data_IF_676105822304
#
_entry.id   IF_676105822304
#
_cell.length_a   1.000
_cell.length_b   1.000
_cell.length_c   1.000
_cell.angle_alpha   90.00
_cell.angle_beta   90.00
_cell.angle_gamma   90.00
#
_symmetry.space_group_name_H-M   'P 1'
#
loop_
_entity.id
_entity.type
_entity.pdbx_description
1 polymer ?
#
# COMPACT_ATOMS: atom_id res chain seq x y z
N UNK A 1 0.23 -15.45 -10.81
CA UNK A 1 1.27 -15.01 -10.21
C UNK A 1 0.72 -13.84 -8.66
N UNK A 2 0.79 -14.59 -7.88
CA UNK A 2 0.35 -14.28 -6.71
C UNK A 2 0.79 -13.61 -6.10
N UNK A 3 0.24 -12.06 -5.79
CA UNK A 3 0.68 -10.46 -5.20
C UNK A 3 -0.12 -10.46 -3.84
N UNK A 4 0.54 -9.64 -2.77
CA UNK A 4 -0.68 -9.65 -1.94
C UNK A 4 -0.81 -7.94 -2.14
N UNK A 5 -1.87 -7.64 -2.24
CA UNK A 5 -2.29 -6.46 -2.66
C UNK A 5 -2.80 -5.83 -1.35
N UNK A 6 -1.32 -4.32 -1.01
CA UNK A 6 -1.90 -3.65 0.43
C UNK A 6 -2.12 -1.92 0.04
N UNK A 7 -3.07 -1.80 1.27
CA UNK A 7 -3.48 -0.39 0.98
C UNK A 7 -3.39 0.27 2.89
N UNK A 8 -2.78 1.38 2.29
CA UNK A 8 -1.83 1.73 4.31
C UNK A 8 -3.11 2.95 4.18
N UNK A 9 -4.14 2.87 4.84
CA UNK A 9 -4.98 3.85 5.34
C UNK A 9 -5.39 4.21 6.97
N UNK A 10 -4.27 4.59 7.96
CA UNK A 10 -4.58 4.72 9.00
C UNK A 10 -5.69 5.78 9.75
N UNK A 11 -5.90 6.01 10.83
CA UNK A 11 -6.72 7.09 11.12
C UNK A 11 -6.04 7.90 11.27
N UNK A 12 -6.26 10.07 11.61
CA UNK A 12 -5.41 10.34 11.51
C UNK A 12 -5.49 10.35 13.06
N UNK A 13 -5.93 10.15 13.87
CA UNK A 13 -5.67 10.51 15.56
C UNK A 13 -3.91 9.08 15.14
N UNK A 14 -3.90 8.15 14.78
CA UNK A 14 -3.12 7.00 14.85
C UNK A 14 -1.74 7.92 14.08
N UNK A 15 -1.94 9.04 13.08
CA UNK A 15 -0.73 9.25 12.62
C UNK A 15 -0.04 10.50 13.65
N UNK A 16 -0.92 10.98 14.95
CA UNK A 16 -0.94 11.99 15.79
C UNK A 16 -0.13 11.70 16.60
N UNK A 17 -0.26 10.27 17.37
CA UNK A 17 0.59 9.22 18.04
C UNK A 17 1.51 8.66 17.56
N UNK A 18 1.87 8.11 16.62
CA UNK A 18 2.48 7.14 16.36
C UNK A 18 3.46 7.60 15.11
N UNK A 19 4.55 7.91 14.91
CA UNK A 19 5.47 7.75 13.69
C UNK A 19 4.92 7.90 12.42
N UNK A 20 4.72 8.23 11.31
CA UNK A 20 4.40 7.32 10.14
C UNK A 20 5.18 6.39 9.57
N UNK A 21 6.92 7.00 9.62
CA UNK A 21 7.76 5.36 9.70
C UNK A 21 7.97 4.43 10.10
N UNK A 22 7.63 4.40 10.95
CA UNK A 22 7.55 3.29 12.03
C UNK A 22 6.39 2.55 11.90
N UNK A 23 4.98 3.29 11.66
CA UNK A 23 3.99 2.39 11.38
C UNK A 23 3.81 2.06 10.08
N UNK A 24 4.50 2.61 9.26
CA UNK A 24 4.51 1.89 7.38
C UNK A 24 5.38 0.63 7.49
N UNK A 25 6.65 1.25 8.12
CA UNK A 25 7.54 -0.16 8.43
C UNK A 25 7.39 -1.10 8.62
N UNK A 26 6.31 -1.16 10.09
CA UNK A 26 5.68 -2.29 10.77
C UNK A 26 4.56 -3.13 9.94
N UNK A 27 3.81 -2.30 9.37
CA UNK A 27 2.92 -2.52 8.14
C UNK A 27 3.46 -3.46 7.12
N UNK A 28 4.57 -3.04 6.66
CA UNK A 28 5.25 -3.58 5.89
C UNK A 28 5.64 -5.06 6.32
N UNK A 29 6.73 -4.99 7.18
CA UNK A 29 7.31 -6.31 7.79
C UNK A 29 6.14 -7.32 7.90
N UNK A 30 4.85 -7.21 8.28
CA UNK A 30 3.63 -8.06 8.68
C UNK A 30 3.04 -8.24 7.18
N UNK A 31 3.29 -7.94 6.18
CA UNK A 31 3.01 -8.16 4.90
C UNK A 31 3.68 -9.36 4.34
N UNK A 32 5.52 -8.88 4.18
CA UNK A 32 6.46 -9.55 4.21
C UNK A 32 6.25 -10.89 4.41
N UNK A 33 6.07 -11.10 5.61
CA UNK A 33 5.53 -11.99 6.71
C UNK A 33 4.29 -13.37 6.13
N UNK A 34 3.04 -12.18 6.04
CA UNK A 34 2.22 -12.93 4.90
C UNK A 34 2.42 -13.51 3.45
N UNK A 35 3.74 -12.82 2.76
CA UNK A 35 3.86 -13.04 1.50
C UNK A 35 4.87 -14.20 1.90
N UNK A 36 5.58 -14.55 2.79
CA UNK A 36 5.94 -15.52 2.66
C UNK A 36 5.72 -16.79 3.52
N UNK A 37 4.34 -16.44 4.22
CA UNK A 37 3.96 -17.88 4.50
C UNK A 37 2.81 -18.59 3.81
N UNK A 38 2.00 -17.91 2.59
CA UNK A 38 0.99 -17.85 1.22
C UNK A 38 1.93 -18.20 0.56
N UNK A 39 3.32 -18.33 0.12
CA UNK A 39 4.28 -18.01 -1.04
C UNK A 39 3.45 -17.47 -2.11
N UNK A 40 3.22 -15.84 -1.99
CA UNK A 40 3.47 -15.22 -2.64
C UNK A 40 4.50 -14.31 -3.51
N UNK A 41 4.24 -13.69 -4.48
CA UNK A 41 6.04 -13.12 -5.02
C UNK A 41 5.93 -11.88 -4.85
N UNK A 42 5.23 -11.34 -3.51
CA UNK A 42 5.74 -9.78 -3.16
C UNK A 42 4.66 -8.97 -2.84
N UNK A 43 4.81 -7.79 -2.47
CA UNK A 43 3.58 -7.13 -1.90
C UNK A 43 3.33 -5.89 -2.66
N UNK A 44 2.34 -5.82 -3.22
CA UNK A 44 2.05 -4.46 -4.29
C UNK A 44 1.11 -3.34 -3.15
N UNK A 45 1.76 -2.35 -3.43
CA UNK A 45 0.90 -1.03 -3.13
C UNK A 45 0.52 -0.14 -4.41
N UNK A 46 -0.44 0.41 -4.48
CA UNK A 46 -1.45 1.76 -5.28
C UNK A 46 -0.27 2.39 -5.23
N UNK A 47 -0.42 3.25 -6.47
CA UNK A 47 0.61 4.43 -7.00
C UNK A 47 -0.06 5.20 -6.36
N UNK A 48 -1.56 5.08 -7.01
CA UNK A 48 -2.28 6.34 -7.26
C UNK A 48 -2.79 6.42 -5.42
N UNK A 49 -2.31 8.55 -5.33
CA UNK A 49 -2.02 8.89 -3.89
C UNK A 49 -3.94 9.16 -3.55
N UNK A 50 -4.72 8.71 -4.30
CA UNK A 50 -6.56 8.41 -4.06
C UNK A 50 -6.19 7.58 -2.88
N UNK A 51 -6.39 6.94 -2.69
CA UNK A 51 -6.17 5.94 -2.00
C UNK A 51 -5.34 6.41 -0.78
N UNK A 52 -4.16 6.79 -0.54
CA UNK A 52 -3.18 7.14 0.36
C UNK A 52 -4.23 9.22 0.59
N UNK A 53 -5.26 9.49 0.12
CA UNK A 53 -5.27 11.26 -0.14
C UNK A 53 -5.66 11.62 0.97
N UNK A 54 -5.77 11.46 2.43
CA UNK A 54 -6.28 11.92 3.16
C UNK A 54 -4.30 11.90 4.80
N UNK A 55 -3.66 11.21 4.00
CA UNK A 55 -2.44 10.43 4.56
C UNK A 55 -0.78 11.45 3.88
N UNK A 56 -0.35 12.33 3.71
CA UNK A 56 0.50 13.02 3.10
C UNK A 56 2.27 12.16 3.40
N UNK A 57 2.17 12.02 4.48
CA UNK A 57 2.96 11.60 5.30
C UNK A 57 3.29 10.04 4.95
N UNK A 58 2.15 8.97 4.88
CA UNK A 58 2.41 8.00 4.01
C UNK A 58 2.91 7.99 2.32
N UNK A 59 2.22 8.23 1.75
CA UNK A 59 2.34 8.84 0.28
C UNK A 59 3.73 9.19 0.28
N UNK A 60 4.33 10.33 0.96
CA UNK A 60 5.96 10.90 1.04
C UNK A 60 6.93 9.63 1.12
N UNK A 61 6.37 8.65 2.17
CA UNK A 61 7.21 7.42 2.34
C UNK A 61 7.37 6.62 1.32
N UNK A 62 6.38 6.03 1.10
CA UNK A 62 6.09 4.69 0.22
C UNK A 62 6.97 5.76 -1.40
N UNK A 63 7.03 6.90 -1.66
CA UNK A 63 7.36 7.46 -3.11
C UNK A 63 9.23 7.62 -2.57
N UNK A 64 9.77 8.26 -1.13
CA UNK A 64 10.80 7.58 -0.81
C UNK A 64 11.69 6.86 -1.17
N UNK A 65 10.84 5.52 -0.64
CA UNK A 65 11.63 4.06 -0.73
C UNK A 65 11.95 3.71 -2.26
N UNK A 66 11.77 4.64 -3.26
CA UNK A 66 12.15 4.33 -4.43
C UNK A 66 11.70 2.86 -4.93
N UNK A 67 10.75 2.19 -4.28
CA UNK A 67 10.12 0.94 -5.02
C UNK A 67 9.68 0.85 -6.47
N UNK A 68 10.20 -0.38 -6.95
CA UNK A 68 9.72 -0.63 -8.55
C UNK A 68 8.27 -0.52 -8.88
N UNK A 69 8.10 0.56 -9.56
CA UNK A 69 6.66 0.25 -10.21
C UNK A 69 6.52 -0.51 -11.44
N UNK A 70 5.18 -0.78 -11.56
CA UNK A 70 4.59 -2.12 -12.05
C UNK A 70 3.21 -2.06 -12.61
N UNK A 71 2.82 -1.65 -13.69
CA UNK A 71 1.98 -1.92 -14.96
C UNK A 71 1.26 -3.59 -14.46
N UNK A 72 0.10 -3.69 -14.40
CA UNK A 72 -0.68 -5.19 -14.68
C UNK A 72 -2.00 -4.96 -15.62
N UNK A 73 -2.29 -5.95 -16.34
CA UNK A 73 -3.21 -5.73 -17.28
C UNK A 73 -4.56 -5.86 -16.58
N UNK A 74 -4.73 -6.16 -15.50
CA UNK A 74 -5.95 -6.20 -14.77
C UNK A 74 -6.16 -4.96 -13.79
N UNK A 75 -7.01 -4.45 -13.79
CA UNK A 75 -7.56 -3.77 -12.67
C UNK A 75 -7.86 -3.97 -11.22
N UNK A 76 -7.35 -3.41 -9.93
CA UNK A 76 -7.85 -4.39 -8.85
C UNK A 76 -8.56 -2.71 -8.47
N UNK A 77 -10.03 -3.24 -7.99
CA UNK A 77 -10.73 -2.93 -7.26
C UNK A 77 -10.55 -2.28 -5.76
N UNK A 78 -10.66 -1.54 -5.30
CA UNK A 78 -10.61 -1.06 -4.04
C UNK A 78 -11.74 -0.11 -3.42
N UNK A 79 -11.98 -0.35 -2.10
CA UNK A 79 -13.18 -0.01 -1.74
C UNK A 79 -14.17 -0.37 -2.31
N UNK A 80 -15.72 -0.56 -1.26
CA UNK A 80 -16.86 -0.21 -1.94
C UNK A 80 -17.03 1.25 -1.47
N UNK A 81 -18.68 1.79 -2.15
CA UNK A 81 -19.68 2.36 -2.30
C UNK A 81 -19.15 3.80 -0.83
N UNK A 82 -19.00 4.90 -0.94
CA UNK A 82 -19.51 5.81 -2.64
C UNK A 82 -17.57 6.18 -3.10
N UNK A 83 -16.87 5.58 -2.49
CA UNK A 83 -15.39 5.46 -3.44
C UNK A 83 -14.94 4.64 -4.27
N UNK A 84 -15.54 3.84 -4.97
CA UNK A 84 -14.85 3.11 -5.80
C UNK A 84 -14.03 3.67 -6.12
N UNK A 85 -11.98 2.81 -5.97
CA UNK A 85 -11.21 3.11 -6.62
C UNK A 85 -10.80 2.00 -7.24
N UNK A 86 -10.37 2.17 -8.80
CA UNK A 86 -9.93 1.15 -9.34
C UNK A 86 -8.11 1.38 -10.06
N UNK A 87 -7.31 -0.02 -10.07
CA UNK A 87 -5.92 0.71 -10.27
C UNK A 87 -5.61 -0.07 -10.93
N UNK A 88 -4.08 -0.31 -11.92
CA UNK A 88 -3.57 -0.92 -12.59
C UNK A 88 -2.19 -1.01 -12.28
N UNK A 89 -1.40 0.20 -11.73
CA UNK A 89 -0.01 0.85 -11.26
C UNK A 89 0.06 0.67 -9.54
N UNK A 90 1.04 -0.49 -9.59
CA UNK A 90 1.64 -0.91 -8.28
C UNK A 90 3.03 -0.21 -8.23
N UNK A 91 3.10 -0.07 -6.96
CA UNK A 91 4.87 -0.43 -6.47
C UNK A 91 4.80 -1.53 -5.94
N UNK A 92 6.10 -2.04 -6.31
CA UNK A 92 6.52 -3.75 -5.97
C UNK A 92 7.33 -3.27 -4.55
N UNK A 93 7.08 -3.67 -3.87
CA UNK A 93 8.02 -4.14 -2.75
C UNK A 93 8.47 -5.55 -2.16
#
# INVERSE_FOLDING_TARGET
NNYLVLSIQPNSGILNEVSPVHLFDTIISYAETMVRLLKMKGVLIPVNAAIHSNRGSIQHIITERNYTKKKFPVEYEFSYHPYAYSYDEFFVV
#
